data_IF_772709652705
#
_entry.id   IF_772709652705
#
_cell.length_a   1.000
_cell.length_b   1.000
_cell.length_c   1.000
_cell.angle_alpha   90.00
_cell.angle_beta   90.00
_cell.angle_gamma   90.00
#
_symmetry.space_group_name_H-M   'P 1'
#
loop_
_entity.id
_entity.type
_entity.pdbx_description
1 polymer ?
#
# COMPACT_ATOMS: atom_id res chain seq x y z
N UNK A 1 16.60 11.88 -20.96
CA UNK A 1 16.93 10.68 -20.40
C UNK A 1 18.52 10.61 -20.56
N UNK A 2 19.18 10.12 -19.53
CA UNK A 2 20.13 9.41 -19.77
C UNK A 2 20.84 8.83 -21.02
N UNK A 3 21.99 9.00 -21.81
CA UNK A 3 22.45 7.95 -22.67
C UNK A 3 22.29 6.35 -22.52
N UNK A 4 22.20 6.13 -21.34
CA UNK A 4 22.63 4.47 -20.78
C UNK A 4 21.14 3.84 -20.51
N UNK A 5 19.31 4.98 -20.85
CA UNK A 5 18.53 4.71 -20.64
C UNK A 5 17.98 4.21 -18.93
N UNK A 6 19.28 4.76 -18.46
CA UNK A 6 18.97 4.01 -16.43
C UNK A 6 17.89 4.90 -15.86
N UNK A 7 16.88 4.18 -15.20
CA UNK A 7 15.79 4.91 -14.43
C UNK A 7 15.63 4.60 -12.68
N UNK A 8 15.38 5.39 -12.15
CA UNK A 8 14.88 4.85 -10.85
C UNK A 8 14.03 4.49 -10.80
N UNK A 9 14.34 2.86 -10.28
CA UNK A 9 12.94 2.10 -10.07
C UNK A 9 12.84 1.89 -8.28
N UNK A 10 13.55 2.51 -7.51
CA UNK A 10 13.74 2.43 -6.14
C UNK A 10 11.97 2.51 -4.94
N UNK A 11 12.09 3.81 -5.41
CA UNK A 11 11.20 4.74 -4.96
C UNK A 11 9.24 4.06 -5.92
N UNK A 12 9.69 3.82 -6.83
CA UNK A 12 8.31 3.29 -7.83
C UNK A 12 8.12 2.00 -7.73
N UNK A 13 9.41 1.04 -6.97
CA UNK A 13 8.36 -0.42 -6.95
C UNK A 13 8.17 0.23 -5.54
N UNK A 14 8.46 0.33 -4.61
CA UNK A 14 7.64 0.58 -2.88
C UNK A 14 6.03 1.04 -3.32
N UNK A 15 6.09 2.34 -3.78
CA UNK A 15 5.00 3.41 -3.83
C UNK A 15 3.77 1.87 -4.29
N UNK A 16 3.98 1.25 -4.70
CA UNK A 16 2.68 0.34 -4.49
C UNK A 16 2.28 -0.92 -3.26
N UNK A 17 3.25 -0.86 -2.33
CA UNK A 17 3.27 -1.31 -1.23
C UNK A 17 1.99 -1.17 -0.54
N UNK A 18 1.96 -0.21 -0.06
CA UNK A 18 1.07 0.42 1.08
C UNK A 18 -0.67 0.16 0.43
N UNK A 19 -1.22 0.72 -1.07
CA UNK A 19 -2.78 0.82 -1.42
C UNK A 19 -2.64 -0.97 -1.82
N UNK A 20 -1.46 -1.50 -2.02
CA UNK A 20 -2.07 -3.22 -2.21
C UNK A 20 -2.23 -3.87 -0.58
N UNK A 21 -1.63 -3.68 0.06
CA UNK A 21 -1.94 -4.21 1.75
C UNK A 21 -3.18 -3.74 2.16
N UNK A 22 -3.60 -2.52 2.10
CA UNK A 22 -4.84 -1.84 2.04
C UNK A 22 -5.97 -2.73 1.55
N UNK A 23 -5.93 -2.82 -0.09
CA UNK A 23 -6.80 -3.65 -0.80
C UNK A 23 -7.35 -4.94 -0.50
N UNK A 24 -6.08 -5.84 -0.39
CA UNK A 24 -5.93 -6.84 0.42
C UNK A 24 -6.94 -6.96 1.78
N UNK A 25 -6.63 -6.11 2.75
CA UNK A 25 -7.34 -6.11 3.95
C UNK A 25 -8.56 -5.68 3.23
N UNK A 26 -9.13 -4.96 2.61
CA UNK A 26 -10.66 -4.64 2.28
C UNK A 26 -11.00 -6.12 1.38
N UNK A 27 -10.24 -6.39 0.73
CA UNK A 27 -11.35 -7.83 0.38
C UNK A 27 -11.55 -9.22 0.92
N UNK A 28 -10.37 -9.35 2.19
CA UNK A 28 -11.04 -10.03 3.44
C UNK A 28 -11.71 -9.64 4.11
N UNK A 29 -11.74 -8.16 4.55
CA UNK A 29 -12.40 -8.61 5.75
C UNK A 29 -14.14 -7.47 5.43
N UNK A 30 -14.00 -6.34 4.07
CA UNK A 30 -14.83 -5.71 3.88
C UNK A 30 -14.73 -4.20 4.73
N UNK A 31 -13.87 -4.40 5.67
CA UNK A 31 -13.46 -3.20 6.19
C UNK A 31 -12.60 -2.50 5.24
N UNK A 32 -12.82 -0.66 4.91
CA UNK A 32 -11.99 -0.02 4.18
C UNK A 32 -11.33 1.45 5.54
N UNK A 33 -9.96 0.79 5.31
CA UNK A 33 -9.46 1.45 6.57
C UNK A 33 -8.62 2.75 5.73
N UNK A 34 -8.83 4.29 5.96
CA UNK A 34 -7.90 5.50 5.57
C UNK A 34 -6.87 5.87 5.98
N UNK A 35 -6.50 5.22 7.41
CA UNK A 35 -5.32 5.93 8.31
C UNK A 35 -4.12 5.05 8.33
N UNK A 36 -2.98 5.03 8.15
CA UNK A 36 -1.68 4.59 8.30
C UNK A 36 -0.95 4.81 9.51
N UNK A 37 -0.21 3.51 10.17
CA UNK A 37 -0.58 2.43 9.49
C UNK A 37 -1.87 1.64 9.66
N UNK A 38 -2.12 0.60 9.34
CA UNK A 38 -3.48 -0.02 9.72
C UNK A 38 -3.20 -1.02 10.82
N UNK A 39 -3.18 -0.80 12.20
CA UNK A 39 -3.60 -1.36 13.25
C UNK A 39 -4.59 -2.90 13.36
N UNK A 40 -4.45 -3.24 14.20
CA UNK A 40 -5.80 -4.03 14.39
C UNK A 40 -6.96 -3.46 14.68
N UNK A 41 -6.85 -2.56 15.72
CA UNK A 41 -8.12 -1.96 15.93
C UNK A 41 -9.14 -1.13 15.09
N UNK A 42 -8.14 -1.15 13.89
CA UNK A 42 -9.19 -0.62 12.74
C UNK A 42 -10.26 -1.37 12.59
N UNK A 43 -9.85 -2.82 12.69
CA UNK A 43 -10.68 -3.99 12.41
C UNK A 43 -11.79 -4.75 13.69
N UNK A 44 -10.90 -4.63 14.38
CA UNK A 44 -11.77 -5.29 15.70
C UNK A 44 -12.60 -4.84 15.97
N UNK A 45 -12.52 -3.27 16.27
CA UNK A 45 -13.49 -2.36 16.90
C UNK A 45 -14.79 -2.17 15.88
N UNK A 46 -16.02 -2.61 16.81
CA UNK A 46 -17.29 -2.44 15.61
C UNK A 46 -17.96 -1.00 16.54
#
# INVERSE_FOLDING_TARGET
MNELGVKGLGEIALVGVAPAVANAVFHATGKRVWELPIRIEHLVEQ
#
